data_IF_758267955406
#
_entry.id   IF_758267955406
#
_cell.length_a   1.000
_cell.length_b   1.000
_cell.length_c   1.000
_cell.angle_alpha   90.00
_cell.angle_beta   90.00
_cell.angle_gamma   90.00
#
_symmetry.space_group_name_H-M   'P 1'
#
loop_
_entity.id
_entity.type
_entity.pdbx_description
1 polymer ?
#
# COMPACT_ATOMS: atom_id res chain seq x y z
N UNK A 1 -17.34 89.67 -1.57
CA UNK A 1 -18.21 89.00 -0.67
C UNK A 1 -17.02 88.47 -0.18
N UNK A 2 -16.67 87.94 0.94
CA UNK A 2 -16.37 86.76 1.88
C UNK A 2 -14.70 85.87 1.01
N UNK A 3 -13.98 85.82 2.46
CA UNK A 3 -13.81 85.87 3.59
C UNK A 3 -12.49 85.56 3.90
N UNK A 4 -11.59 85.69 4.96
CA UNK A 4 -10.61 85.20 5.96
C UNK A 4 -9.62 85.17 5.49
N UNK A 5 -8.29 85.68 5.51
CA UNK A 5 -7.22 85.55 6.80
C UNK A 5 -6.20 84.83 6.52
N UNK A 6 -4.86 85.03 5.67
CA UNK A 6 -3.52 84.68 6.04
C UNK A 6 -3.63 84.88 7.90
N UNK A 7 -2.75 84.00 8.15
CA UNK A 7 -1.56 83.85 8.55
C UNK A 7 -0.52 83.03 9.13
N UNK A 8 0.78 82.81 8.38
CA UNK A 8 1.39 81.79 8.74
C UNK A 8 2.08 81.51 10.19
N UNK A 9 2.35 80.15 10.13
CA UNK A 9 3.01 79.43 11.42
C UNK A 9 4.05 78.75 10.71
N UNK A 10 5.31 79.30 10.62
CA UNK A 10 6.28 79.18 9.50
C UNK A 10 6.81 78.38 11.15
N UNK A 11 7.44 76.93 11.39
CA UNK A 11 8.49 76.62 12.10
C UNK A 11 8.75 76.29 13.49
N UNK A 12 8.30 74.96 13.27
CA UNK A 12 8.40 73.65 14.41
C UNK A 12 9.66 72.95 13.42
N UNK A 13 11.10 73.02 13.50
CA UNK A 13 12.14 72.25 13.14
C UNK A 13 12.86 71.41 13.97
N UNK A 14 12.10 70.06 14.40
CA UNK A 14 12.56 69.26 15.45
C UNK A 14 13.68 68.30 14.87
N UNK A 15 15.01 68.77 15.07
CA UNK A 15 16.33 68.63 14.51
C UNK A 15 16.61 67.60 15.61
N UNK A 16 17.50 66.29 15.56
CA UNK A 16 18.07 65.36 16.19
C UNK A 16 17.13 64.70 17.26
N UNK A 17 17.94 63.37 17.71
CA UNK A 17 18.95 62.72 17.90
C UNK A 17 18.93 61.07 17.23
N UNK A 18 20.09 60.67 16.96
CA UNK A 18 20.78 59.62 16.55
C UNK A 18 20.42 58.44 17.58
N UNK A 19 20.15 57.40 17.61
CA UNK A 19 20.82 55.88 18.03
C UNK A 19 20.70 55.44 19.46
N UNK A 20 19.55 54.74 19.77
CA UNK A 20 20.03 53.44 20.35
C UNK A 20 19.58 52.34 19.59
N UNK A 21 20.71 51.39 19.27
CA UNK A 21 20.71 50.27 18.70
C UNK A 21 20.96 49.25 20.56
N UNK A 22 19.63 48.12 20.28
CA UNK A 22 19.90 47.05 21.14
C UNK A 22 19.18 45.73 20.27
N UNK A 23 19.50 45.55 19.16
CA UNK A 23 18.70 44.28 19.11
C UNK A 23 19.60 43.21 19.85
N UNK A 24 18.64 42.87 21.07
CA UNK A 24 18.72 41.23 21.54
C UNK A 24 17.95 40.11 20.82
N UNK A 25 18.50 40.02 19.76
CA UNK A 25 18.13 38.29 18.95
C UNK A 25 19.13 37.52 19.86
N UNK A 26 18.46 37.54 20.73
CA UNK A 26 19.46 36.27 21.86
C UNK A 26 19.37 34.89 20.90
N UNK A 27 20.67 34.93 20.63
CA UNK A 27 21.46 33.90 20.21
C UNK A 27 20.77 32.49 21.07
N UNK A 28 20.12 31.64 20.12
CA UNK A 28 19.73 30.70 20.73
C UNK A 28 21.20 29.84 20.92
N UNK A 29 21.53 29.50 21.83
CA UNK A 29 22.62 28.86 22.66
C UNK A 29 22.49 27.53 21.68
N UNK A 30 23.51 26.98 20.70
CA UNK A 30 23.26 25.66 20.50
C UNK A 30 24.08 25.09 21.57
N UNK A 31 23.00 24.29 22.27
CA UNK A 31 23.11 23.31 23.38
C UNK A 31 23.28 22.47 22.74
N UNK A 32 25.18 21.76 22.66
CA UNK A 32 25.01 20.61 21.84
C UNK A 32 24.15 18.99 22.27
N UNK A 33 24.24 18.27 21.77
CA UNK A 33 23.33 17.07 21.75
C UNK A 33 24.58 15.87 22.75
N UNK A 34 23.60 15.66 23.89
CA UNK A 34 24.08 15.48 24.90
C UNK A 34 23.70 13.77 24.60
N UNK A 35 25.02 13.02 24.97
CA UNK A 35 24.96 11.13 25.39
C UNK A 35 23.64 11.05 25.67
N UNK A 36 23.07 11.51 26.78
CA UNK A 36 22.02 11.24 27.44
C UNK A 36 20.85 11.47 26.68
N UNK A 37 20.81 12.88 26.10
CA UNK A 37 19.46 12.83 25.02
C UNK A 37 19.32 11.50 24.04
N UNK A 38 20.77 11.04 23.53
CA UNK A 38 20.95 10.22 22.32
C UNK A 38 20.05 8.88 23.22
N UNK A 39 20.53 8.69 24.28
CA UNK A 39 20.40 7.32 24.96
C UNK A 39 19.15 7.14 25.30
N UNK A 40 18.34 8.17 25.75
CA UNK A 40 16.47 8.53 25.99
C UNK A 40 16.13 8.17 24.62
N UNK A 41 16.69 9.09 23.33
CA UNK A 41 15.63 8.36 22.10
C UNK A 41 16.07 7.05 21.45
N UNK A 42 17.13 6.53 21.67
CA UNK A 42 17.34 4.65 21.52
C UNK A 42 16.31 4.41 22.28
N UNK A 43 15.92 4.32 23.64
CA UNK A 43 15.26 3.67 24.45
C UNK A 43 13.60 3.81 24.30
N UNK A 44 13.24 4.84 23.95
CA UNK A 44 11.92 5.25 23.30
C UNK A 44 11.75 4.59 21.96
N UNK A 45 12.26 4.63 21.01
CA UNK A 45 12.21 3.96 19.92
C UNK A 45 12.13 2.63 19.69
N UNK A 46 12.98 1.62 20.69
CA UNK A 46 13.09 0.79 20.94
C UNK A 46 11.75 -0.14 21.27
N UNK A 47 10.68 0.79 22.45
CA UNK A 47 9.92 0.37 23.27
C UNK A 47 8.55 0.82 22.31
N UNK A 48 8.50 1.87 21.57
CA UNK A 48 7.83 2.08 20.48
C UNK A 48 7.42 0.90 19.44
N UNK A 49 9.16 0.33 19.00
CA UNK A 49 8.85 -0.88 17.63
C UNK A 49 8.60 -2.32 18.65
N UNK A 50 9.42 -2.42 19.81
CA UNK A 50 8.21 -3.58 20.10
C UNK A 50 6.85 -3.60 20.34
N UNK A 51 6.14 -2.41 21.03
CA UNK A 51 4.97 -2.07 20.82
C UNK A 51 4.40 -2.38 19.42
N UNK A 52 4.81 -1.70 18.43
CA UNK A 52 4.05 -2.11 17.17
C UNK A 52 4.27 -3.31 16.32
N UNK A 53 5.34 -4.34 16.60
CA UNK A 53 5.67 -5.78 16.27
C UNK A 53 4.93 -6.48 17.06
N UNK A 54 4.59 -6.06 18.09
CA UNK A 54 3.79 -7.20 18.82
C UNK A 54 2.33 -6.87 18.76
N UNK A 55 1.74 -5.85 17.50
CA UNK A 55 0.39 -5.65 17.39
C UNK A 55 0.20 -5.93 16.32
N UNK A 56 1.14 -6.06 15.31
CA UNK A 56 1.23 -6.55 13.88
C UNK A 56 0.36 -7.42 13.40
N UNK A 57 -0.61 -8.13 13.37
CA UNK A 57 -1.08 -9.55 13.36
C UNK A 57 -1.12 -9.36 11.49
N UNK A 58 0.24 -10.39 11.22
CA UNK A 58 0.61 -10.38 10.01
C UNK A 58 -0.52 -11.26 9.57
N UNK A 59 -1.13 -12.40 10.25
CA UNK A 59 -2.16 -13.19 9.88
C UNK A 59 -3.34 -12.79 8.88
N UNK A 60 -3.66 -11.31 9.80
CA UNK A 60 -5.19 -10.95 9.27
C UNK A 60 -4.56 -10.13 7.80
N UNK A 61 -3.55 -9.58 7.28
CA UNK A 61 -3.32 -9.73 6.00
C UNK A 61 -3.92 -11.17 5.23
N UNK A 62 -2.86 -12.02 5.45
CA UNK A 62 -2.97 -13.43 4.77
C UNK A 62 -4.39 -13.52 4.37
N UNK A 63 -5.34 -13.52 5.28
CA UNK A 63 -6.95 -13.96 5.55
C UNK A 63 -7.54 -12.78 4.17
N UNK A 64 -6.76 -11.30 4.54
CA UNK A 64 -7.58 -9.89 3.52
C UNK A 64 -7.09 -10.65 2.29
N UNK A 65 -6.12 -11.29 1.67
CA UNK A 65 -5.79 -11.84 0.55
C UNK A 65 -6.26 -12.97 0.08
N UNK A 66 -6.67 -13.52 0.63
CA UNK A 66 -7.46 -15.07 0.63
C UNK A 66 -8.73 -14.19 -0.42
N UNK A 67 -9.23 -13.93 0.62
CA UNK A 67 -10.55 -13.21 -0.14
C UNK A 67 -9.90 -12.42 -1.20
N UNK A 68 -9.88 -11.63 -1.53
CA UNK A 68 -9.06 -11.03 -2.92
C UNK A 68 -8.87 -12.19 -4.11
N UNK A 69 -8.67 -13.35 -3.66
CA UNK A 69 -8.29 -13.88 -4.78
C UNK A 69 -9.44 -14.50 -4.98
N UNK A 70 -10.63 -15.13 -4.29
CA UNK A 70 -11.99 -15.29 -4.48
C UNK A 70 -12.85 -14.55 -5.25
N UNK A 71 -12.00 -13.28 -5.09
CA UNK A 71 -12.80 -12.23 -5.84
C UNK A 71 -12.17 -12.01 -7.61
N UNK A 72 -10.97 -12.54 -7.18
CA UNK A 72 -10.27 -12.45 -8.30
C UNK A 72 -10.41 -13.33 -9.13
N UNK A 73 -10.70 -14.50 -8.89
CA UNK A 73 -11.28 -15.48 -9.42
C UNK A 73 -12.24 -15.06 -10.13
N UNK A 74 -13.75 -14.46 -9.45
CA UNK A 74 -14.84 -14.52 -10.41
C UNK A 74 -14.66 -13.41 -11.85
N UNK A 75 -14.24 -12.46 -11.34
CA UNK A 75 -13.60 -11.30 -12.40
C UNK A 75 -12.86 -11.75 -13.41
N UNK A 76 -11.75 -12.54 -13.01
CA UNK A 76 -11.02 -13.11 -14.55
C UNK A 76 -11.40 -14.15 -14.79
N UNK A 77 -12.51 -15.07 -14.74
CA UNK A 77 -13.19 -15.85 -15.48
C UNK A 77 -13.86 -15.16 -16.25
N UNK A 78 -14.84 -14.62 -15.98
CA UNK A 78 -15.66 -13.49 -16.93
C UNK A 78 -14.78 -12.96 -17.64
N UNK A 79 -13.44 -12.34 -17.09
CA UNK A 79 -13.00 -11.31 -18.79
C UNK A 79 -12.23 -12.60 -19.57
N UNK A 80 -11.51 -13.73 -19.06
CA UNK A 80 -11.00 -14.61 -19.87
C UNK A 80 -12.51 -15.45 -21.04
N UNK A 81 -13.50 -15.97 -20.49
CA UNK A 81 -14.01 -16.03 -21.56
C UNK A 81 -15.06 -14.79 -22.37
N UNK A 82 -14.73 -13.76 -22.40
CA UNK A 82 -14.49 -12.69 -23.33
C UNK A 82 -13.43 -12.70 -24.24
N UNK A 83 -12.33 -12.99 -23.54
CA UNK A 83 -11.36 -12.69 -24.37
C UNK A 83 -11.21 -14.18 -25.29
N UNK A 84 -11.50 -15.10 -24.81
CA UNK A 84 -11.87 -16.51 -25.89
C UNK A 84 -12.93 -16.04 -27.11
N UNK A 85 -14.09 -15.32 -26.87
CA UNK A 85 -14.34 -15.31 -27.56
C UNK A 85 -14.16 -14.59 -28.98
N UNK A 86 -13.01 -13.55 -28.93
CA UNK A 86 -12.62 -12.58 -30.01
C UNK A 86 -11.31 -12.94 -30.04
N UNK A 87 -10.44 -13.54 -29.59
CA UNK A 87 -9.20 -13.80 -29.80
C UNK A 87 -8.80 -15.53 -29.86
N UNK A 88 -7.79 -15.99 -29.82
CA UNK A 88 -7.16 -17.00 -30.18
C UNK A 88 -6.82 -17.71 -28.73
N UNK A 89 -7.87 -18.76 -28.06
CA UNK A 89 -7.60 -19.10 -26.76
C UNK A 89 -6.20 -19.53 -26.42
N UNK A 90 -5.91 -18.84 -25.02
CA UNK A 90 -4.53 -19.12 -24.40
C UNK A 90 -4.45 -20.62 -24.19
N UNK A 91 -3.11 -20.81 -24.04
CA UNK A 91 -2.34 -22.38 -24.23
C UNK A 91 -2.58 -22.40 -22.99
N UNK A 92 -1.99 -23.66 -22.34
CA UNK A 92 -1.74 -23.93 -21.29
C UNK A 92 -0.54 -23.82 -20.21
N UNK A 93 -0.22 -23.59 -19.55
CA UNK A 93 1.01 -22.74 -18.80
C UNK A 93 1.07 -21.31 -19.48
N UNK A 94 0.35 -20.41 -20.22
CA UNK A 94 0.30 -19.52 -20.74
C UNK A 94 0.03 -18.13 -19.49
N UNK A 95 0.59 -16.89 -19.01
CA UNK A 95 -0.13 -16.23 -18.24
C UNK A 95 -1.44 -15.37 -18.54
N UNK A 96 -2.03 -15.07 -17.85
CA UNK A 96 -3.46 -13.76 -18.16
C UNK A 96 -2.88 -12.81 -18.13
N UNK A 97 -1.95 -12.45 -18.28
CA UNK A 97 -1.44 -11.12 -18.29
C UNK A 97 -1.25 -10.71 -19.95
N UNK A 98 -1.15 -11.93 -20.34
CA UNK A 98 -1.58 -12.02 -22.35
C UNK A 98 -3.00 -11.02 -22.82
N UNK A 99 -3.95 -11.26 -21.77
CA UNK A 99 -5.56 -10.87 -22.06
C UNK A 99 -5.30 -9.27 -21.78
N UNK A 100 -4.11 -8.46 -21.75
CA UNK A 100 -4.35 -6.95 -21.62
C UNK A 100 -4.89 -6.39 -20.62
N UNK A 101 -5.05 -6.73 -19.34
CA UNK A 101 -5.85 -6.39 -18.56
C UNK A 101 -5.55 -5.21 -17.80
N UNK A 102 -6.10 -4.38 -17.84
CA UNK A 102 -5.78 -2.54 -17.77
C UNK A 102 -5.78 -2.60 -15.91
N UNK A 103 -5.66 -3.61 -15.53
CA UNK A 103 -5.96 -3.38 -13.23
C UNK A 103 -4.49 -4.82 -13.44
N UNK A 104 -3.48 -4.32 -13.16
CA UNK A 104 -2.80 -5.36 -12.52
C UNK A 104 -2.76 -6.27 -11.53
N UNK A 105 -3.91 -5.11 -10.19
CA UNK A 105 -3.69 -5.91 -8.83
C UNK A 105 -4.60 -7.02 -9.12
N UNK A 106 -5.64 -7.20 -10.31
CA UNK A 106 -6.41 -8.31 -10.52
C UNK A 106 -5.44 -9.81 -11.38
N UNK A 107 -4.34 -8.91 -11.96
CA UNK A 107 -4.03 -10.46 -12.76
C UNK A 107 -2.73 -10.93 -11.94
N UNK A 108 -2.48 -10.84 -10.99
CA UNK A 108 -1.13 -10.87 -9.75
C UNK A 108 -2.50 -11.76 -8.70
N UNK A 109 -1.78 -12.80 -8.27
CA UNK A 109 -2.21 -13.41 -7.13
C UNK A 109 -1.67 -12.81 -5.55
N UNK A 110 -2.23 -13.49 -4.56
CA UNK A 110 -2.01 -13.22 -3.25
C UNK A 110 -0.45 -12.56 -2.81
N UNK A 111 0.34 -14.06 -3.39
CA UNK A 111 1.88 -13.76 -3.20
C UNK A 111 2.23 -12.89 -4.66
N UNK A 112 1.99 -12.67 -5.34
CA UNK A 112 2.71 -11.35 -6.44
C UNK A 112 2.56 -12.20 -7.68
N UNK A 113 2.43 -13.43 -7.84
CA UNK A 113 2.72 -14.23 -9.07
C UNK A 113 1.60 -13.85 -10.22
N UNK A 114 2.07 -14.53 -11.36
CA UNK A 114 0.84 -14.31 -12.85
C UNK A 114 0.05 -15.51 -12.52
N UNK A 115 -1.13 -15.31 -12.76
CA UNK A 115 -2.25 -16.37 -13.18
C UNK A 115 -2.16 -17.03 -14.50
N UNK A 116 -2.29 -18.28 -14.48
CA UNK A 116 -1.79 -19.22 -15.64
C UNK A 116 -2.77 -19.96 -16.09
N UNK A 117 -2.87 -20.07 -17.09
CA UNK A 117 -4.03 -21.40 -17.75
C UNK A 117 -3.75 -22.46 -17.46
N UNK A 118 -4.63 -23.61 -17.01
CA UNK A 118 -4.62 -24.49 -16.24
C UNK A 118 -5.92 -25.57 -16.87
N UNK A 119 -5.53 -26.92 -16.73
CA UNK A 119 -6.67 -28.11 -16.94
C UNK A 119 -6.68 -28.65 -15.24
N UNK A 120 -8.45 -28.36 -15.33
CA UNK A 120 -8.56 -29.51 -14.41
C UNK A 120 -8.22 -30.92 -14.22
N UNK A 121 -8.31 -32.05 -13.25
CA UNK A 121 -8.61 -33.39 -13.47
C UNK A 121 -9.59 -33.76 -14.51
N UNK A 122 -10.83 -32.94 -14.57
CA UNK A 122 -12.08 -33.58 -15.30
C UNK A 122 -11.66 -33.13 -17.06
N UNK A 123 -10.27 -32.29 -17.58
CA UNK A 123 -10.34 -32.01 -18.23
C UNK A 123 -10.60 -30.42 -18.98
N UNK A 124 -11.25 -29.60 -17.81
CA UNK A 124 -11.88 -28.18 -18.23
C UNK A 124 -10.97 -27.49 -18.15
N UNK A 125 -10.43 -26.71 -19.09
CA UNK A 125 -9.56 -24.78 -18.82
C UNK A 125 -10.41 -24.26 -17.59
N UNK A 126 -9.37 -23.83 -17.41
CA UNK A 126 -9.54 -22.66 -16.35
C UNK A 126 -8.92 -21.96 -15.54
N UNK A 127 -8.56 -20.94 -15.15
CA UNK A 127 -7.17 -20.25 -14.34
C UNK A 127 -6.92 -21.00 -13.15
N UNK A 128 -5.27 -20.74 -13.29
CA UNK A 128 -4.47 -20.90 -11.99
C UNK A 128 -3.69 -20.16 -11.47
N UNK A 129 -3.36 -20.21 -10.15
CA UNK A 129 -1.90 -19.96 -9.16
C UNK A 129 -1.33 -20.90 -9.00
N UNK A 130 0.42 -20.49 -9.58
CA UNK A 130 1.50 -21.44 -8.78
C UNK A 130 1.56 -21.41 -7.38
N UNK A 131 0.54 -20.71 -6.00
CA UNK A 131 0.74 -21.02 -4.71
C UNK A 131 1.90 -19.82 -5.00
N UNK A 132 2.41 -19.83 -3.30
CA UNK A 132 3.72 -19.05 -3.08
C UNK A 132 4.71 -18.96 -3.91
N UNK A 133 5.60 -19.91 -4.26
CA UNK A 133 7.01 -20.39 -4.81
C UNK A 133 7.02 -19.83 -6.20
N UNK A 134 5.75 -19.72 -6.72
CA UNK A 134 5.49 -19.28 -8.28
C UNK A 134 6.20 -20.27 -9.69
N UNK A 135 5.57 -21.56 -9.12
CA UNK A 135 6.29 -22.88 -10.14
C UNK A 135 5.27 -23.56 -10.26
N UNK A 136 4.84 -24.46 -11.14
CA UNK A 136 3.84 -25.95 -11.05
C UNK A 136 4.10 -27.14 -10.01
N UNK A 137 3.33 -27.36 -9.58
CA UNK A 137 3.07 -28.23 -8.93
C UNK A 137 3.42 -27.69 -7.12
N UNK A 138 4.19 -27.94 -6.27
CA UNK A 138 4.92 -27.54 -4.82
C UNK A 138 3.75 -28.79 -3.85
N UNK A 139 3.94 -27.99 -2.60
CA UNK A 139 3.17 -28.81 -1.13
C UNK A 139 2.85 -27.52 -0.18
N UNK A 140 1.83 -27.61 0.21
CA UNK A 140 1.28 -26.78 1.61
C UNK A 140 1.41 -25.19 1.15
N UNK A 141 1.70 -24.60 1.30
CA UNK A 141 1.55 -23.21 0.39
C UNK A 141 2.58 -22.81 -0.87
N UNK A 142 2.71 -23.67 -1.23
CA UNK A 142 3.69 -23.55 -2.46
C UNK A 142 2.91 -24.60 -3.58
N UNK A 143 1.80 -25.18 -3.33
CA UNK A 143 0.82 -25.95 -4.37
C UNK A 143 -0.34 -25.49 -5.40
N UNK A 144 -0.10 -25.53 -6.01
CA UNK A 144 -1.16 -25.29 -7.84
C UNK A 144 -2.66 -25.03 -6.62
N UNK A 145 -2.78 -23.69 -7.32
CA UNK A 145 -4.25 -23.34 -6.65
C UNK A 145 -5.33 -23.24 -8.07
N UNK A 146 -6.15 -23.97 -8.05
CA UNK A 146 -7.46 -23.41 -8.91
C UNK A 146 -8.56 -23.17 -8.52
N UNK A 147 -8.55 -21.48 -9.55
CA UNK A 147 -9.27 -20.59 -8.99
C UNK A 147 -11.12 -21.17 -9.06
N UNK A 148 -11.26 -21.76 -9.90
CA UNK A 148 -13.06 -21.73 -10.08
C UNK A 148 -13.36 -23.02 -9.48
N UNK A 149 -12.22 -24.03 -9.14
CA UNK A 149 -12.90 -24.97 -8.49
C UNK A 149 -12.73 -25.27 -6.75
N UNK A 150 -13.35 -24.77 -6.00
CA UNK A 150 -13.00 -24.69 -4.76
C UNK A 150 -12.84 -25.72 -3.85
N UNK A 151 -13.52 -27.05 -4.54
CA UNK A 151 -13.36 -28.47 -4.17
C UNK A 151 -12.38 -29.32 -4.45
N UNK A 152 -11.29 -28.97 -5.16
CA UNK A 152 -10.23 -29.10 -5.60
C UNK A 152 -8.71 -27.96 -4.88
N UNK A 153 -9.33 -27.64 -3.66
CA UNK A 153 -8.79 -26.36 -3.17
C UNK A 153 -7.76 -27.41 -1.99
N UNK A 154 -6.47 -26.74 -2.07
CA UNK A 154 -5.60 -27.17 -1.23
C UNK A 154 -6.18 -27.31 0.59
N UNK A 155 -5.97 -28.57 1.46
CA UNK A 155 -6.66 -28.26 2.66
C UNK A 155 -6.52 -27.42 3.46
N UNK A 156 -4.83 -27.12 3.70
CA UNK A 156 -4.67 -25.74 4.27
C UNK A 156 -5.60 -24.14 3.64
N UNK A 157 -5.70 -24.21 2.50
CA UNK A 157 -6.19 -23.12 1.64
C UNK A 157 -7.88 -23.04 2.32
N UNK A 158 -8.11 -24.18 2.55
CA UNK A 158 -9.68 -24.32 2.77
C UNK A 158 -9.85 -24.06 4.50
N UNK A 159 -9.02 -24.87 5.26
CA UNK A 159 -9.04 -24.27 6.07
C UNK A 159 -8.94 -22.61 6.66
N UNK A 160 -7.97 -22.22 6.04
CA UNK A 160 -8.04 -20.65 6.26
C UNK A 160 -9.10 -19.86 5.67
N UNK A 161 -9.69 -20.41 4.71
CA UNK A 161 -10.94 -19.43 4.14
C UNK A 161 -12.38 -19.53 4.84
N UNK A 162 -12.33 -20.97 5.50
CA UNK A 162 -13.25 -21.28 6.44
C UNK A 162 -13.40 -20.09 7.54
N UNK A 163 -11.58 -20.05 8.05
CA UNK A 163 -11.65 -19.40 9.08
C UNK A 163 -11.73 -17.33 8.90
N UNK A 164 -11.34 -17.42 7.89
CA UNK A 164 -11.73 -16.20 7.27
C UNK A 164 -13.51 -15.59 7.12
N UNK A 165 -14.20 -16.88 6.75
CA UNK A 165 -15.05 -16.55 6.79
C UNK A 165 -16.41 -16.25 7.83
N UNK A 166 -15.46 -17.17 9.25
CA UNK A 166 -16.41 -17.23 10.93
C UNK A 166 -15.64 -15.69 11.12
N UNK A 167 -15.17 -14.87 10.92
CA UNK A 167 -14.82 -13.73 11.51
C UNK A 167 -15.28 -12.11 10.37
#
# INVERSE_FOLDING_TARGET
MKQQAFTTLAGLRLERRRLLSARLVGGRLRRGLTLMELAIVIVVLGIIIGIIAANLDLSALDKAQILRMKTAALNLNSRWQAYEATHTSLRENDPVSRMNINNRDMTLDPWGNEYFICRDPDGRRQICSFGADGQPGGEDRDEDIYLTREDLWPAWLRDEVAEAEEN
#
